data_IF_985195656642
#
_entry.id   IF_985195656642
#
_cell.length_a   1.000
_cell.length_b   1.000
_cell.length_c   1.000
_cell.angle_alpha   90.00
_cell.angle_beta   90.00
_cell.angle_gamma   90.00
#
_symmetry.space_group_name_H-M   'P 1'
#
loop_
_entity.id
_entity.type
_entity.pdbx_description
1 polymer ?
#
# COMPACT_ATOMS: atom_id res chain seq x y z
N UNK A 1 28.58 17.63 9.69
CA UNK A 1 27.82 17.23 8.67
C UNK A 1 27.47 16.40 9.88
N UNK A 2 26.28 15.64 9.04
CA UNK A 2 25.07 15.19 10.00
C UNK A 2 24.14 16.01 10.49
N UNK A 3 23.02 15.49 10.09
CA UNK A 3 21.90 14.82 10.36
C UNK A 3 21.01 15.05 9.06
N UNK A 4 21.03 14.49 7.69
CA UNK A 4 19.92 14.53 6.79
C UNK A 4 19.58 12.88 6.73
N UNK A 5 18.91 12.64 8.11
CA UNK A 5 18.06 11.11 8.59
C UNK A 5 16.86 11.58 8.55
N UNK A 6 15.88 11.96 8.47
CA UNK A 6 14.89 11.98 8.64
C UNK A 6 13.49 12.19 7.65
N UNK A 7 14.09 12.58 6.29
CA UNK A 7 12.75 12.35 5.12
C UNK A 7 12.85 11.34 4.68
N UNK A 8 11.95 10.14 4.95
CA UNK A 8 10.72 10.64 3.89
C UNK A 8 9.84 9.03 5.01
N UNK A 9 9.61 8.96 5.86
CA UNK A 9 8.98 8.06 6.65
C UNK A 9 7.22 8.64 6.38
N UNK A 10 6.47 8.63 4.88
CA UNK A 10 5.44 8.72 4.58
C UNK A 10 4.43 8.21 6.46
N UNK A 11 3.14 9.42 6.66
CA UNK A 11 2.52 8.79 7.96
C UNK A 11 1.90 7.30 6.61
N UNK A 12 1.71 6.14 7.95
CA UNK A 12 0.81 5.35 7.64
C UNK A 12 -0.33 5.65 6.50
N UNK A 13 -1.23 6.23 7.06
CA UNK A 13 -1.96 6.80 6.41
C UNK A 13 -2.14 7.37 4.94
N UNK A 14 -0.94 8.28 4.39
CA UNK A 14 -1.01 8.55 3.71
C UNK A 14 -0.92 7.04 2.36
N UNK A 15 -0.14 6.49 2.75
CA UNK A 15 0.46 5.20 2.10
C UNK A 15 -0.78 4.25 2.23
N UNK A 16 -2.14 3.94 2.77
CA UNK A 16 -3.34 3.68 2.89
C UNK A 16 -3.86 4.49 1.64
N UNK A 17 -4.08 6.00 1.82
CA UNK A 17 -4.88 6.74 1.16
C UNK A 17 -4.25 5.91 -0.36
N UNK A 18 -2.72 6.19 -0.55
CA UNK A 18 -2.56 5.98 -2.14
C UNK A 18 -2.90 4.39 -2.67
N UNK A 19 -2.61 3.67 -1.49
CA UNK A 19 -2.65 2.25 -2.16
C UNK A 19 -4.71 1.79 -2.80
N UNK A 20 -5.85 3.18 -1.74
CA UNK A 20 -7.10 2.95 -2.14
C UNK A 20 -7.62 3.78 -3.37
N UNK A 21 -6.63 4.60 -3.59
CA UNK A 21 -6.72 5.29 -4.97
C UNK A 21 -6.53 4.46 -6.19
N UNK A 22 -5.42 3.88 -5.94
CA UNK A 22 -5.23 3.10 -7.05
C UNK A 22 -5.74 1.83 -6.89
N UNK A 23 -6.26 1.19 -6.06
CA UNK A 23 -7.47 -0.08 -5.98
C UNK A 23 -8.72 0.75 -7.12
N UNK A 24 -9.11 1.05 -6.40
CA UNK A 24 -10.54 2.45 -6.64
C UNK A 24 -10.45 2.41 -7.86
N UNK A 25 -9.50 2.87 -8.65
CA UNK A 25 -8.89 2.85 -10.05
C UNK A 25 -8.63 1.87 -11.12
N UNK A 26 -8.24 0.58 -10.43
CA UNK A 26 -7.79 -0.87 -10.99
C UNK A 26 -9.58 -0.84 -11.15
N UNK A 27 -10.42 -1.08 -10.49
CA UNK A 27 -11.80 -1.47 -10.04
C UNK A 27 -12.98 -0.83 -11.17
N UNK A 28 -12.73 0.07 -11.37
CA UNK A 28 -13.18 1.08 -12.37
C UNK A 28 -13.06 0.92 -13.96
N UNK A 29 -11.94 0.89 -14.03
CA UNK A 29 -11.13 0.95 -15.48
C UNK A 29 -10.32 -0.53 -16.01
N UNK A 30 -10.06 -1.86 -15.21
CA UNK A 30 -9.67 -2.91 -15.06
C UNK A 30 -7.77 -2.99 -15.78
N UNK A 31 -7.57 -1.77 -15.40
CA UNK A 31 -6.17 -1.50 -15.36
C UNK A 31 -5.04 -2.04 -14.85
N UNK A 32 -4.30 -3.17 -15.74
CA UNK A 32 -3.26 -3.80 -14.50
C UNK A 32 -2.39 -2.71 -13.51
N UNK A 33 -1.45 -1.93 -14.43
CA UNK A 33 -0.86 -1.14 -13.52
C UNK A 33 -1.31 -0.74 -12.78
N UNK A 34 -2.91 -0.53 -12.20
CA UNK A 34 -3.20 0.12 -11.30
C UNK A 34 -3.27 -0.70 -9.58
N UNK A 35 -3.41 -1.81 -10.54
CA UNK A 35 -3.51 -3.07 -9.15
C UNK A 35 -1.75 -3.55 -8.76
N UNK A 36 -1.16 -3.33 -9.60
CA UNK A 36 0.32 -3.13 -8.95
C UNK A 36 0.86 -2.33 -8.40
N UNK A 37 0.45 -1.03 -8.57
CA UNK A 37 0.51 0.06 -8.18
C UNK A 37 -0.36 0.13 -6.53
N UNK A 38 -1.56 -0.62 -6.28
CA UNK A 38 -1.77 -0.94 -5.02
C UNK A 38 -1.18 -2.13 -4.56
N UNK A 39 -0.95 -3.05 -5.01
CA UNK A 39 -0.17 -4.15 -4.28
C UNK A 39 0.82 -3.56 -3.71
N UNK A 40 2.11 -2.57 -4.20
CA UNK A 40 3.22 -2.11 -3.75
C UNK A 40 2.96 -1.49 -2.50
N UNK A 41 2.26 -0.60 -2.26
CA UNK A 41 1.99 -0.04 -1.20
C UNK A 41 1.19 -0.79 -0.31
N UNK A 42 0.33 -1.47 -0.63
CA UNK A 42 -0.19 -2.89 0.67
C UNK A 42 0.73 -4.02 1.51
N UNK A 43 1.78 -3.96 0.46
CA UNK A 43 2.78 -5.01 0.82
C UNK A 43 3.89 -4.17 2.24
N UNK A 44 4.25 -2.63 1.83
CA UNK A 44 4.80 -1.80 2.43
C UNK A 44 3.71 -1.59 3.65
N UNK A 45 2.42 -1.19 3.62
CA UNK A 45 1.29 -1.00 4.35
C UNK A 45 1.63 -2.78 5.97
N UNK A 46 1.58 -3.71 4.96
CA UNK A 46 1.89 -5.02 5.44
C UNK A 46 3.32 -5.58 6.20
N UNK A 47 4.09 -4.74 6.20
CA UNK A 47 5.60 -5.22 6.38
C UNK A 47 5.91 -3.63 7.62
N UNK A 48 5.25 -2.82 7.39
CA UNK A 48 5.10 -1.94 8.76
C UNK A 48 4.77 -1.98 10.04
N UNK A 49 6.19 -2.43 11.21
CA UNK A 49 5.81 -2.86 12.32
C UNK A 49 4.93 -2.26 13.49
N UNK A 50 4.89 -0.92 12.93
CA UNK A 50 4.01 0.16 13.65
C UNK A 50 2.04 0.08 13.10
N UNK A 51 2.29 -0.09 12.10
CA UNK A 51 0.55 -0.59 11.63
C UNK A 51 -0.16 -1.52 12.45
N UNK A 52 -1.25 -1.22 12.53
CA UNK A 52 -2.34 -2.33 13.11
C UNK A 52 -2.04 -3.50 12.97
N UNK A 53 -1.93 -4.14 13.18
CA UNK A 53 -2.13 -5.70 13.12
C UNK A 53 -3.35 -6.26 12.19
N UNK A 54 -4.84 -5.74 12.37
CA UNK A 54 -6.00 -5.98 11.27
C UNK A 54 -5.38 -5.16 10.01
N UNK A 55 -4.90 -4.13 9.98
CA UNK A 55 -4.54 -3.43 8.72
C UNK A 55 -3.85 -4.15 8.34
N UNK A 56 -2.91 -4.59 8.84
CA UNK A 56 -1.78 -5.43 8.17
C UNK A 56 -2.23 -7.00 7.91
N UNK A 57 -2.72 -7.39 8.13
CA UNK A 57 -4.24 -8.75 7.71
C UNK A 57 -4.54 -8.00 6.20
N UNK A 58 -5.34 -7.15 6.31
CA UNK A 58 -5.93 -6.85 5.56
C UNK A 58 -5.24 -6.40 4.04
N UNK A 59 -4.36 -5.87 4.54
CA UNK A 59 -3.39 -5.46 3.20
C UNK A 59 -2.57 -6.93 2.32
N UNK A 60 -2.54 -7.56 3.44
CA UNK A 60 -1.82 -9.28 2.63
C UNK A 60 -3.15 -9.97 2.06
N UNK A 61 -4.16 -9.70 2.80
CA UNK A 61 -5.37 -10.22 1.60
C UNK A 61 -5.49 -9.63 0.58
N UNK A 62 -5.51 -8.87 0.18
CA UNK A 62 -5.93 -7.65 -0.63
C UNK A 62 -4.55 -7.95 -1.82
N UNK A 63 -3.21 -8.09 -1.47
CA UNK A 63 -2.44 -8.18 -2.31
C UNK A 63 -2.29 -9.37 -2.37
N UNK A 64 -2.54 -10.98 -2.41
CA UNK A 64 -3.24 -12.09 -3.04
C UNK A 64 -4.37 -12.08 -3.61
N UNK A 65 -5.58 -11.32 -2.92
CA UNK A 65 -5.99 -10.84 -4.35
C UNK A 65 -6.01 -10.37 -5.96
N UNK A 66 -5.23 -9.36 -5.85
CA UNK A 66 -4.71 -8.41 -6.90
C UNK A 66 -3.44 -9.36 -7.54
N UNK A 67 -2.67 -10.39 -7.12
CA UNK A 67 -1.77 -11.24 -8.01
C UNK A 67 -2.85 -12.40 -8.52
N UNK A 68 -3.97 -12.70 -8.37
CA UNK A 68 -4.37 -13.70 -8.76
C UNK A 68 -5.82 -12.89 -9.82
N UNK A 69 -6.03 -11.45 -10.43
CA UNK A 69 -6.86 -11.27 -11.25
C UNK A 69 -5.27 -10.64 -12.43
#
# INVERSE_FOLDING_TARGET
MEDNALQDEQPPARMVAGALAHLARHMRTGCPRAAERAALLLERVAAGAETDPHLRAHARELVAVLERD
#
